data_IF_332856442380
#
_entry.id   IF_332856442380
#
_cell.length_a   1.000
_cell.length_b   1.000
_cell.length_c   1.000
_cell.angle_alpha   90.00
_cell.angle_beta   90.00
_cell.angle_gamma   90.00
#
_symmetry.space_group_name_H-M   'P 1'
#
loop_
_entity.id
_entity.type
_entity.pdbx_description
1 polymer ?
#
# COMPACT_ATOMS: atom_id res chain seq x y z
N UNK A 1 7.91 -18.54 -0.64
CA UNK A 1 8.57 -16.82 0.09
C UNK A 1 6.94 -16.34 0.40
N UNK A 2 7.37 -15.83 1.82
CA UNK A 2 6.87 -15.00 2.62
C UNK A 2 6.52 -12.95 2.08
N UNK A 3 5.69 -12.69 1.30
CA UNK A 3 5.35 -11.65 0.94
C UNK A 3 5.50 -10.70 2.05
N UNK A 4 6.52 -9.59 1.92
CA UNK A 4 6.61 -8.56 3.21
C UNK A 4 5.86 -7.35 2.74
N UNK A 5 5.23 -7.31 3.49
CA UNK A 5 3.75 -6.01 3.07
C UNK A 5 4.08 -4.87 2.89
N UNK A 6 5.39 -4.75 3.78
CA UNK A 6 6.07 -3.03 3.96
C UNK A 6 6.65 -2.96 3.01
N UNK A 7 7.62 -4.19 2.47
CA UNK A 7 8.34 -3.85 1.35
C UNK A 7 8.05 -3.07 -0.01
N UNK A 8 6.45 -4.85 -0.27
CA UNK A 8 6.17 -4.93 -1.42
C UNK A 8 5.01 -3.07 -1.74
N UNK A 9 4.51 -2.96 -0.47
CA UNK A 9 3.67 -1.81 -0.55
C UNK A 9 4.80 -0.62 -0.91
N UNK A 10 5.48 -0.01 -0.51
CA UNK A 10 6.81 0.48 -0.73
C UNK A 10 6.76 0.78 -2.44
N UNK A 11 7.29 -0.85 -2.48
CA UNK A 11 7.87 -1.13 -4.30
C UNK A 11 6.13 -0.50 -5.44
N UNK A 12 5.59 -0.98 -4.86
CA UNK A 12 4.42 -0.62 -5.90
C UNK A 12 3.81 0.80 -5.50
N UNK A 13 3.96 1.86 -4.39
CA UNK A 13 4.11 3.38 -4.14
C UNK A 13 4.80 4.06 -5.37
N UNK A 14 6.05 2.84 -5.82
CA UNK A 14 7.34 3.91 -6.55
C UNK A 14 6.75 3.20 -7.89
N UNK A 15 6.34 2.39 -8.29
CA UNK A 15 5.62 1.81 -9.65
C UNK A 15 4.73 2.80 -9.87
N UNK A 16 3.95 3.17 -9.09
CA UNK A 16 2.99 4.60 -9.44
C UNK A 16 3.22 5.76 -9.41
N UNK A 17 4.47 5.66 -8.89
CA UNK A 17 5.08 7.36 -8.98
C UNK A 17 4.20 8.13 -7.75
N UNK A 18 3.31 7.72 -6.82
CA UNK A 18 2.74 8.08 -5.54
C UNK A 18 2.81 8.62 -4.41
N UNK A 19 2.98 10.13 -4.24
CA UNK A 19 3.43 10.24 -3.00
C UNK A 19 2.28 10.09 -1.93
N UNK A 20 2.65 10.24 -0.55
CA UNK A 20 2.26 8.81 0.58
C UNK A 20 0.56 9.68 0.41
N UNK A 21 0.44 11.39 0.12
CA UNK A 21 -1.59 11.46 0.50
C UNK A 21 -1.76 10.86 -0.66
N UNK A 22 -1.23 11.00 -2.12
CA UNK A 22 -2.03 10.26 -3.06
C UNK A 22 -2.68 8.48 -2.49
N UNK A 23 -1.33 7.96 -2.55
CA UNK A 23 -1.62 7.05 -1.80
C UNK A 23 -2.60 6.55 -0.94
N UNK A 24 -2.91 7.13 0.20
CA UNK A 24 -3.90 7.44 0.98
C UNK A 24 -5.13 7.22 0.38
N UNK A 25 -5.31 8.15 -0.54
CA UNK A 25 -6.94 8.89 -1.41
C UNK A 25 -7.27 7.72 -2.04
N UNK A 26 -6.09 6.96 -2.54
CA UNK A 26 -6.21 5.30 -3.38
C UNK A 26 -6.67 4.19 -2.55
N UNK A 27 -6.12 4.05 -1.34
CA UNK A 27 -6.60 3.39 -0.49
C UNK A 27 -7.71 3.88 0.33
N UNK A 28 -8.75 4.25 -0.38
CA UNK A 28 -10.34 4.53 0.50
C UNK A 28 -9.89 5.58 1.73
N UNK A 29 -8.71 7.01 1.49
CA UNK A 29 -8.70 7.94 2.30
C UNK A 29 -8.55 7.16 3.70
N UNK A 30 -7.39 6.44 3.17
CA UNK A 30 -6.84 5.89 5.04
C UNK A 30 -6.15 7.07 5.35
N UNK A 31 -5.90 6.88 6.85
CA UNK A 31 -5.27 8.36 7.24
C UNK A 31 -3.92 8.33 6.92
N UNK A 32 -3.25 9.70 7.09
CA UNK A 32 -1.59 9.53 6.36
C UNK A 32 -0.96 9.01 7.84
N UNK A 33 -1.24 9.21 8.71
CA UNK A 33 -0.66 8.53 9.77
C UNK A 33 -0.29 6.83 9.92
N UNK A 34 -2.20 6.67 9.64
CA UNK A 34 -1.70 5.04 9.74
C UNK A 34 -0.79 4.63 8.30
N UNK A 35 -1.24 5.02 7.34
CA UNK A 35 -0.07 5.04 6.32
C UNK A 35 1.44 4.72 6.73
N UNK A 36 1.71 6.25 7.44
CA UNK A 36 3.47 6.06 7.66
C UNK A 36 3.24 4.93 8.66
N UNK A 37 2.44 4.76 9.80
CA UNK A 37 3.14 3.29 10.45
C UNK A 37 2.96 2.19 9.73
N UNK A 38 2.30 1.92 8.12
CA UNK A 38 2.12 0.53 8.36
C UNK A 38 3.61 1.15 7.26
N UNK A 39 4.25 2.07 6.88
CA UNK A 39 5.34 1.68 6.30
C UNK A 39 7.01 1.58 7.12
N UNK A 40 6.63 2.22 8.28
CA UNK A 40 7.75 2.22 9.41
C UNK A 40 7.71 0.90 9.81
N UNK A 41 6.39 -0.63 9.74
CA UNK A 41 6.29 -1.52 10.60
C UNK A 41 5.89 -1.33 12.02
N UNK A 42 5.22 -0.34 12.11
CA UNK A 42 4.97 -0.19 14.16
C UNK A 42 3.70 -1.02 14.18
N UNK A 43 2.85 -0.58 13.52
CA UNK A 43 1.17 -1.39 13.43
C UNK A 43 1.09 -1.59 12.15
N UNK A 44 0.59 -2.98 11.90
CA UNK A 44 0.24 -3.23 10.64
C UNK A 44 -1.41 -4.15 10.64
N UNK A 45 -1.89 -3.70 9.17
CA UNK A 45 -3.33 -4.38 8.80
C UNK A 45 -2.99 -5.50 9.50
N UNK A 46 -4.22 -7.18 9.86
CA UNK A 46 -4.01 -8.13 9.68
C UNK A 46 -3.92 -8.38 8.46
N UNK A 47 -3.14 -9.83 8.63
CA UNK A 47 -2.79 -10.11 7.08
C UNK A 47 -3.29 -10.26 6.03
N UNK A 48 -4.88 -10.89 6.02
CA UNK A 48 -5.62 -10.47 5.00
C UNK A 48 -5.96 -9.09 4.53
N UNK A 49 -6.14 -8.40 5.38
CA UNK A 49 -6.33 -6.61 4.76
C UNK A 49 -5.30 -6.07 3.59
N UNK A 50 -3.86 -6.76 4.64
CA UNK A 50 -2.38 -6.76 4.09
C UNK A 50 -2.84 -7.18 1.84
N UNK A 51 -2.94 -8.09 1.89
CA UNK A 51 -3.29 -9.03 0.98
C UNK A 51 -4.42 -7.97 -0.21
N UNK A 52 -5.58 -7.77 0.65
CA UNK A 52 -6.01 -6.82 0.22
C UNK A 52 -5.53 -5.73 -0.31
N UNK A 53 -5.16 -5.21 0.47
CA UNK A 53 -4.18 -3.74 0.33
C UNK A 53 -3.18 -3.42 -0.96
N UNK A 54 -2.73 -4.59 -0.99
CA UNK A 54 -1.48 -4.68 -2.44
C UNK A 54 -2.41 -5.25 -3.54
N UNK A 55 -3.34 -6.16 -3.40
CA UNK A 55 -4.18 -6.32 -4.92
C UNK A 55 -5.05 -5.31 -5.25
N UNK A 56 -5.32 -4.12 -4.39
CA UNK A 56 -6.20 -2.93 -4.85
C UNK A 56 -5.41 -2.38 -5.26
N UNK A 57 -3.72 -2.14 -4.81
CA UNK A 57 -2.77 -1.31 -5.86
C UNK A 57 -2.23 -2.09 -6.58
N UNK A 58 -2.24 -3.23 -6.86
CA UNK A 58 -2.24 -3.99 -8.12
C UNK A 58 -2.81 -3.70 -9.30
N UNK A 59 -4.15 -3.82 -8.66
CA UNK A 59 -4.90 -3.83 -9.92
C UNK A 59 -4.96 -2.55 -10.42
N UNK A 60 -4.66 -1.55 -9.94
CA UNK A 60 -4.16 -0.06 -10.48
C UNK A 60 -3.14 0.26 -11.23
N UNK A 61 -2.38 -1.05 -11.24
CA UNK A 61 -1.18 -0.38 -12.40
C UNK A 61 -1.65 -1.17 -13.70
N UNK A 62 -2.39 -2.50 -13.38
CA UNK A 62 -2.99 -3.40 -14.63
C UNK A 62 -4.05 -2.75 -15.64
N UNK A 63 -4.56 -1.22 -14.97
CA UNK A 63 -5.70 -0.47 -15.28
C UNK A 63 -5.00 0.71 -16.07
N UNK A 64 -3.69 1.25 -16.11
CA UNK A 64 -2.51 2.00 -16.98
C UNK A 64 -1.74 1.53 -17.89
N UNK A 65 -1.89 0.30 -18.14
CA UNK A 65 -1.74 -0.40 -19.70
C UNK A 65 -2.57 -0.51 -20.06
#
# INVERSE_FOLDING_TARGET
>A
MEINFVEELKRLQSVLKLNQRQMCELLYNVPLRTYQSWLLGEKLPPEYYQQLILFKVQSNIENIE
#
